data_IF_457045308711
#
_entry.id   IF_457045308711
#
_cell.length_a   1.000
_cell.length_b   1.000
_cell.length_c   1.000
_cell.angle_alpha   90.00
_cell.angle_beta   90.00
_cell.angle_gamma   90.00
#
_symmetry.space_group_name_H-M   'P 1'
#
loop_
_entity.id
_entity.type
_entity.pdbx_description
1 polymer ?
#
# COMPACT_ATOMS: atom_id res chain seq x y z
N UNK A 1 17.25 7.73 4.23
CA UNK A 1 15.55 7.09 4.16
C UNK A 1 15.38 6.28 5.56
N UNK A 2 14.30 5.91 6.01
CA UNK A 2 13.89 5.41 7.02
C UNK A 2 14.10 3.83 6.41
N UNK A 3 14.83 2.61 7.13
CA UNK A 3 14.21 1.57 6.94
C UNK A 3 13.27 0.76 6.73
N UNK A 4 12.56 0.01 6.08
CA UNK A 4 11.59 -0.76 6.20
C UNK A 4 10.89 -0.99 7.70
N UNK A 5 11.80 -1.46 8.34
CA UNK A 5 10.99 -1.59 9.71
C UNK A 5 10.96 -0.42 10.68
N UNK A 6 11.88 0.56 10.13
CA UNK A 6 10.92 1.60 11.04
C UNK A 6 9.94 2.33 10.22
N UNK A 7 9.47 1.90 9.08
CA UNK A 7 7.95 2.29 8.45
C UNK A 7 6.74 1.35 8.85
N UNK A 8 7.03 0.34 8.78
CA UNK A 8 6.48 -1.03 9.33
C UNK A 8 5.99 -0.36 10.74
N UNK A 9 6.44 -0.03 12.14
CA UNK A 9 6.22 0.94 13.08
C UNK A 9 5.33 2.22 13.18
N UNK A 10 5.51 2.84 12.26
CA UNK A 10 5.29 4.00 11.57
C UNK A 10 3.44 4.19 11.87
N UNK A 11 3.24 3.04 10.48
CA UNK A 11 2.06 2.49 9.53
C UNK A 11 1.62 1.39 10.81
N UNK A 12 2.21 0.54 12.02
CA UNK A 12 1.15 0.19 13.04
C UNK A 12 0.64 1.10 14.31
N UNK A 13 1.75 2.02 14.29
CA UNK A 13 1.44 3.25 15.25
C UNK A 13 0.00 3.95 14.55
N UNK A 14 0.40 4.35 13.52
CA UNK A 14 -0.65 5.18 12.57
C UNK A 14 -2.01 4.42 12.79
N UNK A 15 -2.29 3.02 12.38
CA UNK A 15 -3.08 2.17 12.19
C UNK A 15 -4.10 2.22 13.52
N UNK A 16 -3.05 2.09 14.62
CA UNK A 16 -4.01 1.92 16.12
C UNK A 16 -4.32 3.54 16.57
N UNK A 17 -3.59 4.02 16.46
CA UNK A 17 -4.17 5.78 16.87
C UNK A 17 -5.09 6.59 16.26
N UNK A 18 -5.17 6.18 14.83
CA UNK A 18 -6.15 6.70 14.32
C UNK A 18 -7.72 5.90 14.74
N UNK A 19 -7.54 4.71 15.09
CA UNK A 19 -8.59 4.40 15.79
C UNK A 19 -8.98 4.85 17.49
N UNK A 20 -7.97 4.58 18.20
CA UNK A 20 -8.22 4.81 19.83
C UNK A 20 -7.06 6.11 20.36
N UNK A 21 -6.81 7.03 19.28
CA UNK A 21 -5.91 8.10 19.83
C UNK A 21 -4.50 8.02 20.30
N UNK A 22 -4.45 6.49 21.26
CA UNK A 22 -3.00 6.51 20.77
C UNK A 22 -2.55 5.05 21.35
N UNK A 23 -1.39 4.72 20.83
CA UNK A 23 -0.70 3.10 20.58
C UNK A 23 -0.07 2.58 21.66
N UNK A 24 -0.68 1.28 22.58
CA UNK A 24 0.13 0.72 23.64
C UNK A 24 0.96 -0.47 22.53
N UNK A 25 2.20 -0.23 23.26
CA UNK A 25 3.47 -1.13 23.21
C UNK A 25 2.86 -2.78 22.69
N UNK A 26 1.66 -3.52 23.64
CA UNK A 26 1.46 -4.49 22.85
C UNK A 26 0.36 -4.50 22.22
N UNK A 27 0.04 -3.33 21.82
CA UNK A 27 -1.03 -3.59 20.38
C UNK A 27 0.05 -3.41 19.13
N UNK A 28 0.60 -2.85 19.36
CA UNK A 28 1.70 -2.80 18.23
C UNK A 28 2.57 -3.92 18.35
N UNK A 29 3.44 -4.69 19.21
CA UNK A 29 3.67 -6.04 19.27
C UNK A 29 2.66 -7.21 18.68
N UNK A 30 1.76 -7.25 18.94
CA UNK A 30 0.40 -7.95 18.29
C UNK A 30 0.31 -8.12 16.82
N UNK A 31 -0.01 -6.57 16.65
CA UNK A 31 -0.25 -6.42 14.96
C UNK A 31 1.47 -6.66 14.37
N UNK A 32 2.27 -6.30 14.69
CA UNK A 32 3.20 -7.04 14.02
C UNK A 32 3.92 -8.50 13.99
N UNK A 33 3.38 -9.17 15.03
CA UNK A 33 3.51 -10.29 15.58
C UNK A 33 5.31 -10.61 16.11
N UNK A 34 5.57 -9.83 16.55
CA UNK A 34 7.14 -9.22 17.34
C UNK A 34 7.20 -9.42 18.94
N UNK A 35 7.76 -9.70 19.58
CA UNK A 35 7.85 -9.34 20.94
C UNK A 35 7.81 -7.89 21.65
N UNK A 36 7.56 -8.05 23.34
CA UNK A 36 6.89 -6.40 23.50
C UNK A 36 8.15 -6.35 24.06
N UNK A 37 9.52 -7.15 24.14
CA UNK A 37 10.91 -6.33 24.34
C UNK A 37 11.29 -5.58 23.00
N UNK A 38 11.73 -6.11 21.72
CA UNK A 38 11.44 -5.63 20.64
C UNK A 38 10.80 -4.33 20.48
N UNK A 39 9.40 -4.02 20.75
CA UNK A 39 8.78 -2.88 20.32
C UNK A 39 9.06 -2.06 21.55
N UNK A 40 9.33 -2.23 22.55
CA UNK A 40 10.16 -1.31 23.89
C UNK A 40 11.10 -0.46 23.01
N UNK A 41 12.33 -1.10 22.78
CA UNK A 41 13.51 -0.62 22.28
C UNK A 41 13.48 0.03 20.93
N UNK A 42 12.49 -0.24 19.99
CA UNK A 42 12.28 0.44 18.91
C UNK A 42 11.65 1.58 19.10
N UNK A 43 10.69 2.00 19.87
CA UNK A 43 10.16 3.23 20.98
C UNK A 43 11.09 4.12 21.15
N UNK A 44 12.17 3.60 21.93
CA UNK A 44 13.27 4.37 22.24
C UNK A 44 13.88 4.85 20.90
N UNK A 45 14.17 4.16 19.97
CA UNK A 45 14.56 4.49 18.85
C UNK A 45 14.30 5.37 17.90
N UNK A 46 12.68 5.47 17.99
CA UNK A 46 12.03 6.17 17.41
C UNK A 46 11.59 7.49 17.81
N UNK A 47 11.42 7.36 19.21
CA UNK A 47 11.52 8.85 19.76
C UNK A 47 12.80 9.51 20.31
N UNK A 48 13.90 8.80 20.34
CA UNK A 48 15.51 9.43 19.86
C UNK A 48 15.15 9.98 17.89
N UNK A 49 14.92 9.66 17.45
CA UNK A 49 14.91 10.18 15.96
C UNK A 49 13.87 11.34 15.55
N UNK A 50 12.49 11.58 16.70
CA UNK A 50 11.86 12.58 16.53
C UNK A 50 10.68 12.08 15.97
N UNK A 51 10.38 10.35 15.79
CA UNK A 51 9.34 9.91 14.78
C UNK A 51 7.83 10.19 15.43
N UNK A 52 8.19 9.78 17.19
CA UNK A 52 6.86 9.76 18.12
C UNK A 52 7.32 10.40 19.28
N UNK A 53 6.00 10.09 19.70
CA UNK A 53 6.14 11.39 21.10
C UNK A 53 5.82 9.84 22.09
N UNK A 54 6.76 9.63 23.17
CA UNK A 54 7.15 8.40 23.38
C UNK A 54 7.32 9.04 25.26
N UNK A 55 6.36 8.15 26.26
CA UNK A 55 6.53 8.55 27.39
C UNK A 55 6.62 6.85 27.83
N UNK A 56 7.86 6.14 28.98
CA UNK A 56 7.49 5.18 29.61
C UNK A 56 6.21 5.41 30.24
N UNK A 57 5.85 4.01 30.00
CA UNK A 57 4.21 3.52 30.31
C UNK A 57 2.92 4.19 30.20
N UNK A 58 3.12 5.13 29.41
CA UNK A 58 2.19 6.22 28.32
C UNK A 58 1.98 5.07 27.23
N UNK A 59 1.54 5.48 26.12
CA UNK A 59 0.74 5.22 24.99
C UNK A 59 1.53 6.00 24.13
N UNK A 60 2.29 5.43 22.73
CA UNK A 60 2.80 6.55 21.69
C UNK A 60 2.26 7.00 20.84
N UNK A 61 1.79 7.95 20.46
CA UNK A 61 1.61 9.00 19.27
C UNK A 61 2.71 9.05 18.15
N UNK A 62 2.35 9.80 16.84
CA UNK A 62 3.35 10.09 16.03
C UNK A 62 3.27 11.18 16.09
N UNK A 63 4.56 11.85 15.86
CA UNK A 63 5.24 12.99 15.55
C UNK A 63 4.49 13.80 14.26
N UNK A 64 4.64 15.19 13.84
CA UNK A 64 4.45 15.28 12.21
C UNK A 64 5.51 14.57 11.44
N UNK A 65 6.64 14.35 11.72
CA UNK A 65 7.44 13.49 11.24
C UNK A 65 7.06 12.25 10.92
N UNK A 66 6.80 11.24 11.79
CA UNK A 66 6.42 10.25 12.00
C UNK A 66 5.01 9.77 11.18
N UNK A 67 4.37 10.75 10.95
CA UNK A 67 2.69 10.85 10.34
C UNK A 67 3.14 10.67 8.93
N UNK A 68 4.12 11.65 8.69
CA UNK A 68 4.09 12.06 7.06
C UNK A 68 4.54 10.59 6.41
N UNK A 69 5.66 9.71 7.21
CA UNK A 69 6.09 8.64 6.89
C UNK A 69 5.38 7.96 6.87
N UNK A 70 4.41 7.19 7.82
CA UNK A 70 3.49 6.95 7.68
C UNK A 70 2.52 6.76 6.85
N UNK A 71 1.46 8.11 6.34
CA UNK A 71 0.95 8.41 5.01
C UNK A 71 1.58 7.70 3.86
N UNK A 72 2.57 8.18 3.77
CA UNK A 72 3.28 7.98 2.60
C UNK A 72 3.10 6.62 2.16
N UNK A 73 3.62 5.84 2.92
CA UNK A 73 4.28 4.86 3.18
C UNK A 73 2.78 3.57 2.64
N UNK A 74 1.47 4.34 3.52
CA UNK A 74 0.00 3.43 3.14
C UNK A 74 -0.47 3.87 1.72
N UNK A 75 -0.40 5.05 1.66
CA UNK A 75 -0.46 5.39 -0.07
C UNK A 75 0.25 4.25 -0.62
N UNK A 76 1.84 3.89 -0.65
CA UNK A 76 2.34 3.15 -1.85
C UNK A 76 1.89 1.71 -1.71
N UNK A 77 1.60 1.17 -0.54
CA UNK A 77 0.31 0.37 -0.15
C UNK A 77 -0.87 0.35 -0.99
N UNK A 78 -1.70 1.51 -0.40
CA UNK A 78 -3.05 1.23 -1.39
C UNK A 78 -3.02 1.31 -2.92
N UNK A 79 -2.17 2.10 -3.52
CA UNK A 79 -1.53 2.49 -5.05
C UNK A 79 -1.43 0.79 -5.19
N UNK A 80 -0.50 -0.05 -4.68
CA UNK A 80 0.09 -1.40 -4.90
C UNK A 80 -0.95 -2.44 -5.16
N UNK A 81 -1.74 -2.16 -4.17
CA UNK A 81 -2.58 -3.49 -3.86
C UNK A 81 -3.77 -3.09 -5.16
N UNK A 82 -4.45 -1.84 -5.10
CA UNK A 82 -5.24 -1.22 -6.39
C UNK A 82 -4.39 -1.96 -7.58
N UNK A 83 -3.28 -1.64 -8.12
CA UNK A 83 -2.25 -1.97 -9.58
C UNK A 83 -2.95 -3.46 -9.30
N UNK A 84 -2.57 -4.27 -8.55
CA UNK A 84 -2.27 -6.15 -8.56
C UNK A 84 -3.54 -6.18 -8.79
N UNK A 85 -4.88 -5.49 -8.40
CA UNK A 85 -6.25 -5.86 -8.14
C UNK A 85 -7.08 -5.81 -9.72
N UNK A 86 -6.21 -4.18 -10.43
CA UNK A 86 -6.40 -4.46 -11.49
C UNK A 86 -5.56 -5.04 -12.87
N UNK A 87 -4.70 -6.10 -11.93
CA UNK A 87 -4.16 -7.45 -13.26
C UNK A 87 -5.08 -8.52 -12.68
N UNK A 88 -5.93 -8.72 -12.01
CA UNK A 88 -6.66 -9.63 -11.84
C UNK A 88 -6.46 -10.44 -10.76
N UNK A 89 -5.21 -10.73 -9.70
CA UNK A 89 -5.50 -10.55 -8.74
C UNK A 89 -6.39 -11.04 -7.36
N UNK A 90 -6.19 -12.00 -6.76
CA UNK A 90 -6.79 -12.11 -5.42
C UNK A 90 -6.64 -10.65 -4.36
N UNK A 91 -7.59 -10.82 -3.75
CA UNK A 91 -7.31 -9.65 -2.77
C UNK A 91 -6.45 -9.58 -1.37
N UNK A 92 -6.36 -10.58 -0.90
CA UNK A 92 -5.57 -11.52 -0.25
C UNK A 92 -3.93 -11.22 -0.51
N UNK A 93 -3.75 -12.02 -1.90
CA UNK A 93 -2.38 -11.97 -2.50
C UNK A 93 -1.85 -10.44 -2.75
N UNK A 94 -2.68 -9.43 -3.24
CA UNK A 94 -2.72 -8.28 -3.73
C UNK A 94 -2.30 -7.87 -2.32
N UNK A 95 -2.89 -7.86 -1.43
CA UNK A 95 -2.77 -7.24 -0.11
C UNK A 95 -1.33 -7.14 -0.04
N UNK A 96 -0.68 -9.17 0.44
CA UNK A 96 0.25 -9.53 1.26
C UNK A 96 1.19 -8.78 0.03
N UNK A 97 1.13 -9.38 -1.02
CA UNK A 97 2.40 -8.46 -2.40
C UNK A 97 2.65 -7.24 -2.08
N UNK A 98 1.50 -6.44 -2.04
CA UNK A 98 1.77 -4.40 -1.96
C UNK A 98 2.33 -4.80 -0.63
N UNK A 99 1.76 -4.87 0.63
CA UNK A 99 3.05 -5.20 1.70
C UNK A 99 4.31 -5.16 1.64
N UNK A 100 4.88 -6.03 0.91
CA UNK A 100 6.02 -6.93 0.77
C UNK A 100 7.12 -5.53 -0.42
N UNK A 101 6.12 -4.77 -1.13
CA UNK A 101 6.95 -4.33 -2.13
C UNK A 101 6.73 -2.62 -2.08
N UNK A 102 5.99 -2.28 -0.91
CA UNK A 102 6.13 -0.82 -1.03
C UNK A 102 7.40 0.12 -0.35
N UNK A 103 8.40 -0.79 0.76
CA UNK A 103 9.34 -0.45 0.84
C UNK A 103 10.59 -0.33 0.23
N UNK A 104 10.35 -0.86 -1.20
CA UNK A 104 11.26 -0.93 -2.05
C UNK A 104 11.81 0.22 -3.50
N UNK A 105 10.46 0.46 -3.48
CA UNK A 105 10.06 1.08 -4.85
C UNK A 105 10.53 2.48 -5.05
N UNK A 106 11.37 2.84 -5.75
CA UNK A 106 11.55 4.43 -6.46
C UNK A 106 10.71 5.13 -6.22
N UNK A 107 10.53 6.09 -5.61
CA UNK A 107 9.35 7.31 -6.27
C UNK A 107 9.10 7.86 -7.06
N UNK A 108 9.65 8.01 -8.60
CA UNK A 108 9.00 7.75 -9.89
C UNK A 108 8.35 6.14 -10.14
N UNK A 109 8.67 5.62 -9.90
CA UNK A 109 7.93 4.08 -10.56
C UNK A 109 6.79 4.47 -9.53
N UNK A 110 6.34 4.82 -7.91
CA UNK A 110 5.30 5.09 -7.69
C UNK A 110 3.99 6.27 -8.40
N UNK A 111 5.04 7.02 -8.52
CA UNK A 111 4.18 8.41 -9.31
C UNK A 111 3.40 7.96 -10.54
N UNK A 112 4.41 7.18 -11.38
CA UNK A 112 3.63 6.57 -12.45
C UNK A 112 2.68 5.49 -12.58
N UNK A 113 2.95 4.66 -11.31
CA UNK A 113 1.75 3.69 -11.21
C UNK A 113 0.57 4.28 -10.48
N UNK A 114 0.54 5.02 -9.84
CA UNK A 114 -0.42 5.88 -8.64
C UNK A 114 -1.25 6.56 -10.12
N UNK A 115 -0.92 7.39 -10.69
CA UNK A 115 -1.33 7.83 -12.28
C UNK A 115 -2.16 7.06 -13.18
N UNK A 116 -1.30 5.58 -13.48
CA UNK A 116 -2.32 4.56 -13.95
C UNK A 116 -3.55 4.00 -12.95
N UNK A 117 -3.30 3.63 -12.05
CA UNK A 117 -4.34 3.46 -11.09
C UNK A 117 -5.64 4.32 -11.30
N UNK A 118 -5.29 5.99 -11.21
CA UNK A 118 -5.75 6.86 -11.14
C UNK A 118 -6.91 6.89 -12.39
N UNK A 119 -6.13 6.83 -13.56
CA UNK A 119 -6.29 6.95 -14.67
C UNK A 119 -7.51 5.65 -15.27
N UNK A 120 -7.17 4.76 -14.48
CA UNK A 120 -7.99 3.41 -14.91
C UNK A 120 -9.20 2.87 -13.91
N UNK A 121 -9.18 4.13 -12.92
CA UNK A 121 -10.53 4.21 -12.24
C UNK A 121 -11.41 5.10 -12.23
N UNK A 122 -10.87 6.17 -13.06
CA UNK A 122 -11.85 7.17 -13.57
C UNK A 122 -12.34 6.96 -14.66
N UNK A 123 -12.24 6.00 -15.88
CA UNK A 123 -12.64 5.34 -17.20
C UNK A 123 -14.31 4.40 -16.47
N UNK A 124 -15.08 5.06 -17.39
CA UNK A 124 -16.84 4.45 -17.08
C UNK A 124 -16.78 3.32 -17.69
N UNK A 125 -17.09 2.35 -16.77
CA UNK A 125 -17.14 0.74 -17.23
C UNK A 125 -15.92 -0.02 -17.09
N UNK A 126 -15.72 -1.08 -17.31
CA UNK A 126 -14.41 -1.57 -18.08
C UNK A 126 -13.75 -1.59 -19.34
N UNK A 127 -12.40 -1.23 -19.34
CA UNK A 127 -12.10 -1.09 -20.47
C UNK A 127 -11.61 -2.15 -21.46
N UNK A 128 -11.91 -2.26 -22.53
CA UNK A 128 -12.19 -3.30 -23.48
C UNK A 128 -10.29 -3.78 -23.41
N UNK A 129 -9.43 -3.12 -22.53
CA UNK A 129 -8.43 -3.77 -22.98
C UNK A 129 -8.12 -4.79 -21.86
N UNK A 130 -8.77 -4.11 -20.62
CA UNK A 130 -8.74 -5.29 -19.47
C UNK A 130 -9.80 -5.73 -19.83
N UNK A 131 -10.46 -6.32 -20.32
CA UNK A 131 -11.37 -8.02 -20.60
C UNK A 131 -10.59 -8.23 -21.59
N UNK A 132 -9.80 -7.70 -22.33
CA UNK A 132 -9.34 -8.81 -23.21
C UNK A 132 -7.89 -9.29 -22.74
N UNK A 133 -7.22 -8.39 -21.41
CA UNK A 133 -5.71 -8.96 -20.85
C UNK A 133 -6.77 -9.88 -19.87
N UNK A 134 -7.36 -9.51 -18.98
CA UNK A 134 -7.99 -10.98 -18.49
C UNK A 134 -8.76 -12.61 -19.00
N UNK A 135 -8.93 -12.52 -20.64
CA UNK A 135 -9.23 -13.36 -21.41
C UNK A 135 -7.59 -14.13 -21.82
N UNK A 136 -7.12 -13.21 -22.11
CA UNK A 136 -5.49 -13.61 -22.35
C UNK A 136 -4.43 -14.09 -21.20
N UNK A 137 -4.92 -13.49 -19.55
CA UNK A 137 -3.82 -13.99 -18.67
C UNK A 137 -4.82 -15.67 -18.33
N UNK A 138 -6.50 -15.96 -18.72
CA UNK A 138 -7.03 -17.01 -18.23
C UNK A 138 -6.82 -18.15 -19.24
N UNK A 139 -6.39 -17.81 -20.65
CA UNK A 139 -6.61 -18.78 -21.62
C UNK A 139 -5.17 -18.70 -22.18
N UNK A 140 -4.09 -17.96 -22.34
CA UNK A 140 -2.83 -17.75 -22.89
C UNK A 140 -3.43 -17.14 -24.37
N UNK A 141 -4.17 -16.83 -24.88
CA UNK A 141 -5.21 -16.58 -26.34
C UNK A 141 -5.38 -14.71 -26.35
N UNK A 142 -4.90 -14.57 -27.31
CA UNK A 142 -5.41 -13.06 -27.79
C UNK A 142 -6.09 -12.85 -28.11
N UNK A 143 -7.25 -12.11 -27.85
CA UNK A 143 -8.21 -11.67 -28.79
C UNK A 143 -7.49 -10.71 -29.57
N UNK A 144 -7.75 -10.61 -30.96
CA UNK A 144 -7.34 -10.34 -31.73
C UNK A 144 -8.36 -9.22 -32.35
N UNK A 145 -8.17 -7.83 -32.21
CA UNK A 145 -9.14 -6.84 -32.89
C UNK A 145 -9.51 -7.05 -34.31
N UNK A 146 -10.18 -7.85 -34.64
CA UNK A 146 -10.52 -7.83 -36.44
C UNK A 146 -10.91 -6.05 -36.73
N UNK A 147 -9.67 -5.28 -37.16
CA UNK A 147 -9.66 -3.92 -37.36
C UNK A 147 -10.50 -3.68 -38.76
N UNK A 148 -11.20 -4.63 -39.28
CA UNK A 148 -12.04 -3.61 -40.26
C UNK A 148 -13.63 -4.63 -40.10
N UNK A 149 -14.15 -4.73 -38.74
CA UNK A 149 -15.58 -4.85 -38.55
C UNK A 149 -16.15 -3.47 -37.88
N UNK A 150 -14.92 -2.95 -37.03
CA UNK A 150 -15.56 -1.71 -36.47
C UNK A 150 -15.57 -0.53 -36.92
N UNK A 151 -15.06 -0.36 -38.63
CA UNK A 151 -15.23 0.57 -39.87
C UNK A 151 -16.61 0.86 -40.00
N UNK A 152 -16.85 -0.42 -40.34
CA UNK A 152 -18.95 -0.81 -40.50
C UNK A 152 -19.80 -0.35 -39.74
N UNK A 153 -19.52 0.12 -38.53
CA UNK A 153 -20.51 0.73 -37.61
C UNK A 153 -20.50 2.35 -37.60
N UNK A 154 -19.96 2.83 -38.39
CA UNK A 154 -19.17 4.12 -38.43
C UNK A 154 -19.93 4.66 -39.88
N UNK A 155 -20.87 4.07 -40.48
CA UNK A 155 -21.19 4.76 -41.22
C UNK A 155 -22.92 4.61 -41.95
#
# INVERSE_FOLDING_TARGET
>A
MPTERIEDYLEAIQLITTKKGYARGKDVAELLGISPSSVTEMFQKLSKKGYINYEKYSGVTLTDKGRRIAIKTQRIHDTLERFLLILGLDENIAKEDACRIEHVLNPETIDRLTKFVEFVQQLEGSPLWLHRFKHYYETGEYIHCDRRKERRNLK
#
